data_IF_271952693808
#
_entry.id   IF_271952693808
#
_cell.length_a   1.000
_cell.length_b   1.000
_cell.length_c   1.000
_cell.angle_alpha   90.00
_cell.angle_beta   90.00
_cell.angle_gamma   90.00
#
_symmetry.space_group_name_H-M   'P 1'
#
loop_
_entity.id
_entity.type
_entity.pdbx_description
1 polymer ?
#
# COMPACT_ATOMS: atom_id res chain seq x y z
N UNK A 1 -11.82 -47.63 20.52
CA UNK A 1 -10.77 -46.24 21.36
C UNK A 1 -9.89 -46.24 20.57
N UNK A 2 -9.58 -46.59 19.92
CA UNK A 2 -7.84 -46.00 19.31
C UNK A 2 -8.36 -45.19 17.84
N UNK A 3 -9.76 -45.86 17.28
CA UNK A 3 -10.19 -44.71 16.11
C UNK A 3 -10.56 -43.65 16.33
N UNK A 4 -11.48 -43.46 17.40
CA UNK A 4 -11.77 -42.14 18.09
C UNK A 4 -10.65 -40.70 18.61
N UNK A 5 -9.37 -41.53 18.90
CA UNK A 5 -7.99 -40.66 19.06
C UNK A 5 -7.27 -40.50 17.98
N UNK A 6 -7.60 -41.23 16.88
CA UNK A 6 -6.88 -40.86 15.98
C UNK A 6 -7.56 -39.95 14.89
N UNK A 7 -8.92 -39.70 14.94
CA UNK A 7 -9.90 -38.69 14.37
C UNK A 7 -9.47 -37.54 15.48
N UNK A 8 -9.35 -37.25 16.45
CA UNK A 8 -9.29 -36.04 17.02
C UNK A 8 -7.63 -35.64 16.23
N UNK A 9 -6.81 -36.85 16.82
CA UNK A 9 -5.30 -35.93 15.94
C UNK A 9 -6.07 -35.36 14.43
N UNK A 10 -6.16 -36.07 13.48
CA UNK A 10 -6.06 -35.73 12.47
C UNK A 10 -7.18 -34.47 12.45
N UNK A 11 -8.26 -34.62 12.60
CA UNK A 11 -9.29 -32.88 13.00
C UNK A 11 -8.46 -32.03 13.44
N UNK A 12 -7.04 -32.15 14.87
CA UNK A 12 -6.37 -31.21 15.12
C UNK A 12 -5.21 -30.90 14.19
N UNK A 13 -4.61 -31.64 13.79
CA UNK A 13 -3.69 -31.04 12.39
C UNK A 13 -4.54 -30.58 11.35
N UNK A 14 -5.49 -30.83 10.70
CA UNK A 14 -6.55 -29.94 9.80
C UNK A 14 -6.89 -28.92 10.37
N UNK A 15 -6.85 -28.40 11.61
CA UNK A 15 -7.01 -27.08 12.13
C UNK A 15 -6.46 -26.29 11.89
N UNK A 16 -5.11 -26.57 12.35
CA UNK A 16 -3.42 -26.05 12.92
C UNK A 16 -2.81 -25.74 11.49
N UNK A 17 -3.41 -26.82 10.10
CA UNK A 17 -2.95 -26.40 8.86
C UNK A 17 -4.01 -25.36 8.33
N UNK A 18 -5.60 -25.60 8.57
CA UNK A 18 -5.95 -24.44 7.90
C UNK A 18 -5.77 -22.74 8.42
N UNK A 19 -4.81 -22.94 9.78
CA UNK A 19 -4.41 -21.68 10.13
C UNK A 19 -3.06 -21.36 9.69
N UNK A 20 -2.34 -22.09 9.52
CA UNK A 20 -1.09 -21.64 8.47
C UNK A 20 -1.23 -21.13 7.42
N UNK A 21 -2.71 -22.15 6.54
CA UNK A 21 -2.65 -21.48 5.41
C UNK A 21 -2.97 -20.16 5.39
N UNK A 22 -4.24 -19.96 6.00
CA UNK A 22 -4.38 -18.25 6.57
C UNK A 22 -3.42 -17.32 6.57
N UNK A 23 -2.47 -17.94 7.40
CA UNK A 23 -1.48 -16.98 7.46
C UNK A 23 -0.26 -16.91 6.42
N UNK A 24 0.08 -17.81 6.03
CA UNK A 24 0.63 -16.97 4.62
C UNK A 24 -0.25 -16.39 3.71
N UNK A 25 -1.65 -16.53 3.52
CA UNK A 25 -2.24 -16.23 2.71
C UNK A 25 -2.36 -14.11 2.69
N UNK A 26 -2.21 -14.10 4.40
CA UNK A 26 -2.43 -12.97 4.58
C UNK A 26 -0.89 -12.29 4.91
N UNK A 27 0.04 -12.80 4.71
CA UNK A 27 1.30 -12.52 4.64
C UNK A 27 2.29 -12.34 3.73
N UNK A 28 1.30 -12.84 2.19
CA UNK A 28 1.88 -12.46 0.93
C UNK A 28 0.81 -12.20 0.15
N UNK A 29 0.01 -10.74 0.43
CA UNK A 29 -1.10 -10.17 -0.18
C UNK A 29 -0.81 -10.44 -2.05
N UNK A 30 -1.33 -11.51 -2.81
CA UNK A 30 -0.67 -11.38 -4.33
C UNK A 30 -1.44 -9.70 -4.78
N UNK A 31 -0.76 -9.05 -6.08
CA UNK A 31 -1.61 -8.14 -6.61
C UNK A 31 -2.85 -7.94 -6.99
N UNK A 32 -3.93 -8.43 -6.90
CA UNK A 32 -5.33 -8.41 -8.06
C UNK A 32 -4.99 -7.34 -8.72
N UNK A 33 -4.50 -7.64 -10.24
CA UNK A 33 -4.54 -7.15 -11.45
C UNK A 33 -6.06 -7.11 -11.88
N UNK A 34 -7.11 -5.64 -11.56
CA UNK A 34 -8.30 -5.65 -11.68
C UNK A 34 -8.01 -5.11 -13.12
N UNK A 35 -8.13 -5.41 -14.46
CA UNK A 35 -8.70 -5.50 -15.23
C UNK A 35 -9.94 -5.23 -15.57
N UNK A 36 -10.61 -3.83 -16.17
CA UNK A 36 -11.47 -4.04 -17.32
C UNK A 36 -12.39 -2.82 -16.96
N UNK A 37 -12.22 -1.06 -17.37
CA UNK A 37 -12.74 -0.43 -17.89
C UNK A 37 -14.18 -0.36 -18.41
N UNK A 38 -15.48 -0.88 -17.82
CA UNK A 38 -16.94 -0.66 -18.16
C UNK A 38 -17.14 0.81 -18.76
N UNK A 39 -17.64 1.19 -19.77
CA UNK A 39 -17.77 2.48 -19.84
C UNK A 39 -19.61 2.70 -19.39
N UNK A 40 -19.87 3.32 -18.88
CA UNK A 40 -21.08 3.85 -18.41
C UNK A 40 -21.24 5.78 -18.74
N UNK A 41 -21.90 5.89 -19.78
CA UNK A 41 -21.96 7.23 -20.22
C UNK A 41 -23.38 7.85 -18.53
N UNK A 42 -22.81 8.64 -17.82
CA UNK A 42 -23.87 9.27 -17.25
C UNK A 42 -23.82 10.96 -17.38
N UNK A 43 -24.58 11.38 -18.01
CA UNK A 43 -24.73 12.87 -18.29
C UNK A 43 -25.18 13.10 -16.84
N UNK A 44 -24.70 14.43 -16.38
CA UNK A 44 -25.14 14.75 -15.75
C UNK A 44 -23.56 16.23 -14.30
N UNK A 45 -23.70 17.47 -14.30
CA UNK A 45 -23.19 17.88 -13.52
C UNK A 45 -22.42 17.47 -12.37
N UNK A 46 -21.44 17.94 -12.81
CA UNK A 46 -20.14 18.29 -11.88
C UNK A 46 -19.10 18.84 -13.19
N UNK A 47 -18.09 20.16 -12.20
CA UNK A 47 -17.13 20.45 -13.48
C UNK A 47 -16.26 19.49 -13.65
N UNK A 48 -16.04 18.65 -14.71
CA UNK A 48 -15.03 17.97 -15.15
C UNK A 48 -14.12 19.09 -15.92
N UNK A 49 -12.98 19.18 -15.53
CA UNK A 49 -11.99 19.53 -16.06
C UNK A 49 -10.98 18.88 -16.90
N UNK A 50 -12.15 18.55 -18.07
CA UNK A 50 -11.51 18.03 -19.18
C UNK A 50 -10.21 18.68 -19.58
N UNK A 51 -9.12 18.58 -19.25
CA UNK A 51 -8.01 18.42 -20.33
C UNK A 51 -6.94 17.06 -20.36
N UNK A 52 -7.21 17.27 -21.87
CA UNK A 52 -6.49 16.29 -22.15
C UNK A 52 -5.21 15.77 -22.20
N UNK A 53 -5.34 14.38 -22.19
CA UNK A 53 -4.18 13.57 -21.85
C UNK A 53 -3.10 13.86 -20.71
N UNK A 54 -3.44 14.17 -19.29
CA UNK A 54 -2.33 13.95 -18.16
C UNK A 54 -2.07 12.99 -18.60
N UNK A 55 -0.66 12.67 -19.05
CA UNK A 55 0.18 11.70 -18.70
C UNK A 55 0.74 11.69 -17.20
N UNK A 56 0.34 10.53 -16.40
CA UNK A 56 0.67 10.19 -15.47
C UNK A 56 2.26 10.37 -15.91
N UNK A 57 3.33 11.23 -15.28
CA UNK A 57 4.76 11.28 -15.36
C UNK A 57 4.87 10.10 -14.99
N UNK A 58 5.88 9.78 -16.29
CA UNK A 58 6.63 8.91 -16.46
C UNK A 58 7.65 8.74 -16.01
N UNK A 59 7.97 7.75 -15.31
CA UNK A 59 9.04 7.73 -13.89
C UNK A 59 10.42 8.06 -14.72
N UNK A 60 10.56 9.69 -15.24
CA UNK A 60 11.84 9.84 -15.80
C UNK A 60 11.69 11.70 -15.95
N UNK A 61 10.50 11.81 -15.84
CA UNK A 61 10.97 13.66 -15.59
C UNK A 61 11.76 13.99 -14.63
N UNK A 62 12.91 14.78 -14.26
CA UNK A 62 13.67 15.10 -13.40
C UNK A 62 12.67 15.78 -12.00
N UNK A 63 12.46 14.33 -11.46
CA UNK A 63 11.40 14.89 -10.20
C UNK A 63 12.65 15.55 -9.08
N UNK A 64 11.96 16.99 -8.77
CA UNK A 64 12.70 17.64 -8.14
C UNK A 64 12.06 17.60 -6.68
N UNK A 65 12.82 16.29 -5.94
CA UNK A 65 12.42 15.76 -4.75
C UNK A 65 13.74 16.51 -3.77
N UNK A 66 13.09 17.22 -2.38
CA UNK A 66 13.99 17.52 -1.11
C UNK A 66 13.53 16.45 0.06
N UNK A 67 14.01 16.29 0.54
CA UNK A 67 14.04 15.47 1.87
C UNK A 67 14.25 16.45 3.10
N UNK A 68 12.97 16.51 3.68
CA UNK A 68 12.68 17.61 4.85
C UNK A 68 13.22 16.52 5.83
N UNK A 69 14.01 16.76 6.91
CA UNK A 69 13.87 15.68 8.03
C UNK A 69 13.99 16.72 9.49
N UNK A 70 13.49 15.89 10.39
CA UNK A 70 13.43 16.51 11.53
C UNK A 70 13.73 15.87 12.93
N UNK A 71 13.29 15.97 14.10
CA UNK A 71 13.63 15.06 15.13
C UNK A 71 13.14 13.81 14.68
N UNK A 72 11.61 13.76 14.75
CA UNK A 72 10.61 12.41 14.71
C UNK A 72 9.91 11.88 13.25
N UNK A 73 10.30 13.53 11.94
CA UNK A 73 9.81 12.98 10.74
C UNK A 73 10.56 13.25 9.67
N UNK A 74 10.70 12.16 8.83
CA UNK A 74 10.80 12.67 7.29
C UNK A 74 10.42 12.38 5.97
N UNK A 75 10.32 13.69 5.74
CA UNK A 75 9.48 14.11 4.28
C UNK A 75 10.53 14.05 3.65
N UNK A 76 9.27 13.29 2.01
CA UNK A 76 10.01 13.51 1.04
C UNK A 76 8.90 13.95 0.14
N UNK A 77 9.28 15.41 -0.77
CA UNK A 77 8.44 16.63 -1.18
C UNK A 77 8.99 16.38 -2.28
N UNK A 78 7.64 16.76 -3.55
CA UNK A 78 7.89 16.89 -4.50
C UNK A 78 8.03 18.67 -5.10
N UNK A 79 8.84 19.33 -4.97
CA UNK A 79 8.79 20.59 -5.30
C UNK A 79 8.27 21.32 -6.38
N UNK A 80 7.77 20.43 -7.22
CA UNK A 80 6.68 20.76 -7.91
C UNK A 80 5.38 20.33 -8.10
N UNK A 81 4.54 21.24 -6.98
CA UNK A 81 3.16 21.05 -6.90
C UNK A 81 3.40 21.09 -5.25
N UNK A 82 4.66 20.46 -4.28
CA UNK A 82 4.35 20.99 -3.02
C UNK A 82 3.68 19.26 -2.35
N UNK A 83 3.43 18.31 -3.32
CA UNK A 83 2.88 17.15 -2.59
C UNK A 83 4.14 16.03 -1.88
N UNK A 84 3.38 15.54 -1.11
CA UNK A 84 4.53 14.77 0.17
C UNK A 84 4.04 13.52 -0.92
N UNK A 85 5.21 13.23 -1.42
CA UNK A 85 5.42 11.25 -2.43
C UNK A 85 5.85 10.33 -1.17
N UNK A 86 6.94 10.75 -0.09
CA UNK A 86 6.95 10.04 1.43
C UNK A 86 6.95 10.67 2.76
N UNK A 87 6.28 9.67 3.48
CA UNK A 87 6.63 10.26 4.98
C UNK A 87 7.26 9.11 5.83
N UNK A 88 8.50 9.45 7.00
CA UNK A 88 8.78 8.33 7.48
C UNK A 88 8.43 8.99 9.36
N UNK A 89 8.35 8.06 10.05
CA UNK A 89 8.28 8.15 11.50
C UNK A 89 9.40 7.92 11.67
N UNK A 90 10.58 8.56 12.37
CA UNK A 90 11.41 8.09 12.85
C UNK A 90 11.72 8.04 14.56
N UNK A 91 10.76 8.54 15.27
CA UNK A 91 10.49 7.95 16.35
C UNK A 91 9.82 6.21 16.56
N UNK A 92 9.48 5.46 15.21
CA UNK A 92 8.33 4.16 15.40
C UNK A 92 9.32 3.42 14.16
N UNK A 93 9.64 2.17 15.20
CA UNK A 93 10.19 1.12 14.15
C UNK A 93 9.01 0.58 13.62
N UNK A 94 9.51 0.53 12.29
CA UNK A 94 8.73 -0.48 11.12
C UNK A 94 8.01 -1.86 11.53
N UNK A 95 9.06 -2.50 12.54
CA UNK A 95 8.41 -3.79 13.24
C UNK A 95 9.31 -3.93 14.57
N UNK A 96 8.76 -4.93 14.99
CA UNK A 96 9.55 -5.15 16.63
C UNK A 96 10.76 -5.47 16.19
N UNK A 97 12.28 -4.67 16.94
CA UNK A 97 13.09 -5.31 17.15
C UNK A 97 13.64 -4.36 15.80
N UNK A 98 12.92 -4.15 14.94
CA UNK A 98 13.59 -3.43 13.54
C UNK A 98 14.32 -1.67 13.75
N UNK A 99 15.69 -1.65 13.14
CA UNK A 99 16.15 -0.27 13.20
C UNK A 99 14.98 0.71 12.34
N UNK A 100 14.95 -0.01 11.19
CA UNK A 100 13.69 0.80 10.13
C UNK A 100 12.87 1.77 10.54
N UNK A 101 12.72 3.23 9.95
CA UNK A 101 11.63 4.01 10.55
C UNK A 101 10.35 3.51 10.01
N UNK A 102 9.04 3.40 10.74
CA UNK A 102 7.88 3.42 10.34
C UNK A 102 7.69 4.35 8.71
N UNK A 103 6.85 3.89 8.23
CA UNK A 103 6.88 4.73 6.84
C UNK A 103 5.18 5.07 6.41
N UNK A 104 5.07 5.86 6.68
CA UNK A 104 3.67 6.40 6.98
C UNK A 104 2.57 6.52 5.45
N UNK A 105 3.71 7.33 4.76
CA UNK A 105 3.53 7.95 3.23
C UNK A 105 4.21 7.34 2.40
N UNK A 106 3.55 6.52 1.31
CA UNK A 106 4.30 5.91 0.45
C UNK A 106 3.46 5.94 -0.95
N UNK A 107 4.23 6.82 -2.55
CA UNK A 107 4.19 6.81 -3.31
C UNK A 107 4.81 5.87 -3.95
N UNK A 108 4.00 4.02 -4.21
CA UNK A 108 5.21 2.95 -5.04
C UNK A 108 3.50 2.63 -5.62
N UNK A 109 3.75 1.74 -7.26
CA UNK A 109 3.24 1.50 -7.97
C UNK A 109 1.95 1.14 -7.76
N UNK A 110 1.98 0.35 -6.27
CA UNK A 110 0.82 -0.33 -5.66
C UNK A 110 0.20 0.15 -4.29
N UNK A 111 0.89 1.57 -3.71
CA UNK A 111 0.11 1.70 -2.96
C UNK A 111 0.90 3.17 -3.07
N UNK A 112 -0.68 4.17 -3.03
CA UNK A 112 -0.43 5.65 -3.18
C UNK A 112 -1.47 6.52 -2.05
N UNK A 113 -0.68 6.37 -0.94
CA UNK A 113 -1.06 7.68 -0.48
C UNK A 113 -0.23 8.99 0.32
N UNK A 114 -0.81 9.65 -1.01
CA UNK A 114 -0.27 11.07 -0.78
C UNK A 114 -1.02 11.85 -0.69
N UNK A 115 -0.48 13.36 0.66
CA UNK A 115 -1.07 14.76 0.66
C UNK A 115 -1.08 15.58 -0.27
N UNK A 116 -1.75 15.88 -0.77
CA UNK A 116 -1.81 16.80 -1.87
C UNK A 116 -2.55 18.33 -1.40
N UNK A 117 -1.96 19.31 -1.71
CA UNK A 117 -2.42 20.77 -1.49
C UNK A 117 -3.14 21.62 -2.77
N UNK A 118 -4.41 21.71 -2.11
CA UNK A 118 -5.62 22.33 -2.94
C UNK A 118 -4.96 23.98 -3.67
#
# INVERSE_FOLDING_TARGET
MDSQRNILLIALLFVSFLLFQQWNMDSNPQPQSQGVAQQTNISGDVPSHSDEGQTIPDQGSSKHLITITTDVLALTVDTQGGDIVEAKLLAYNNELDSTDPFVLLKNIQNHVYTAQSA
#
